data_IF_013422873845
#
_entry.id   IF_013422873845
#
_cell.length_a   1.000
_cell.length_b   1.000
_cell.length_c   1.000
_cell.angle_alpha   90.00
_cell.angle_beta   90.00
_cell.angle_gamma   90.00
#
_symmetry.space_group_name_H-M   'P 1'
#
loop_
_entity.id
_entity.type
_entity.pdbx_description
1 polymer ?
#
# COMPACT_ATOMS: atom_id res chain seq x y z
N UNK A 1 -19.58 -6.90 -66.17
CA UNK A 1 -18.86 -7.73 -64.85
C UNK A 1 -18.29 -6.30 -63.97
N UNK A 2 -18.84 -5.72 -62.79
CA UNK A 2 -18.46 -4.67 -62.24
C UNK A 2 -20.33 -4.47 -61.77
N UNK A 3 -20.32 -4.45 -60.34
CA UNK A 3 -21.53 -4.18 -59.51
C UNK A 3 -21.68 -5.11 -58.41
N UNK A 4 -21.43 -5.65 -57.04
CA UNK A 4 -21.71 -6.45 -56.19
C UNK A 4 -20.87 -6.80 -55.05
N UNK A 5 -20.24 -5.68 -54.36
CA UNK A 5 -19.32 -5.88 -53.49
C UNK A 5 -19.37 -5.11 -52.58
N UNK A 6 -20.26 -4.24 -51.98
CA UNK A 6 -20.39 -3.08 -50.87
C UNK A 6 -21.62 -3.27 -49.89
N UNK A 7 -21.33 -4.05 -49.01
CA UNK A 7 -22.02 -4.25 -47.77
C UNK A 7 -21.79 -5.42 -46.92
N UNK A 8 -20.49 -5.53 -45.90
CA UNK A 8 -19.86 -6.27 -45.52
C UNK A 8 -18.24 -5.90 -44.50
N UNK A 9 -18.22 -4.65 -43.97
CA UNK A 9 -17.57 -4.02 -43.82
C UNK A 9 -17.34 -2.85 -42.60
N UNK A 10 -18.56 -3.09 -41.85
CA UNK A 10 -19.17 -2.19 -40.97
C UNK A 10 -19.59 -2.78 -39.48
N UNK A 11 -18.93 -3.96 -38.94
CA UNK A 11 -19.35 -4.23 -37.78
C UNK A 11 -18.12 -4.57 -37.29
N UNK A 12 -16.97 -4.78 -37.53
CA UNK A 12 -15.85 -4.70 -37.09
C UNK A 12 -14.97 -3.35 -35.94
N UNK A 13 -15.53 -2.31 -35.91
CA UNK A 13 -15.08 -0.53 -35.49
C UNK A 13 -15.86 -0.44 -34.02
N UNK A 14 -16.81 -1.19 -33.36
CA UNK A 14 -17.40 -0.72 -32.29
C UNK A 14 -16.81 -1.50 -30.58
N UNK A 15 -15.62 -2.51 -31.25
CA UNK A 15 -15.38 -3.41 -29.91
C UNK A 15 -14.26 -3.38 -29.27
N UNK A 16 -13.90 -2.08 -28.90
CA UNK A 16 -12.63 -1.24 -28.57
C UNK A 16 -12.71 -0.57 -27.50
N UNK A 17 -13.24 -0.01 -26.76
CA UNK A 17 -13.82 0.95 -25.91
C UNK A 17 -14.35 -0.19 -24.18
N UNK A 18 -14.42 -1.09 -24.25
CA UNK A 18 -14.62 -1.95 -23.05
C UNK A 18 -13.33 -2.39 -22.76
N UNK A 19 -13.20 -1.27 -21.41
CA UNK A 19 -11.42 -1.85 -20.54
C UNK A 19 -12.30 -2.73 -19.75
N UNK A 20 -11.47 -3.84 -20.27
CA UNK A 20 -11.83 -4.99 -19.48
C UNK A 20 -10.76 -4.86 -18.18
N UNK A 21 -11.40 -4.57 -17.03
CA UNK A 21 -10.75 -4.43 -16.14
C UNK A 21 -10.40 -5.80 -15.53
N UNK A 22 -9.08 -6.41 -16.07
CA UNK A 22 -8.57 -7.84 -15.54
C UNK A 22 -8.25 -7.37 -14.10
N UNK A 23 -9.08 -7.34 -13.05
CA UNK A 23 -8.94 -7.87 -11.66
C UNK A 23 -8.47 -9.29 -11.61
N UNK A 24 -7.61 -9.55 -12.24
CA UNK A 24 -6.68 -10.68 -12.69
C UNK A 24 -5.90 -10.96 -11.14
N UNK A 25 -6.43 -11.94 -10.19
CA UNK A 25 -5.56 -12.88 -9.37
C UNK A 25 -3.96 -12.41 -10.43
N UNK A 26 -2.97 -12.45 -9.78
CA UNK A 26 -1.62 -12.57 -10.35
C UNK A 26 -0.94 -13.78 -10.26
N UNK A 27 -1.19 -14.91 -11.21
CA UNK A 27 -0.79 -15.87 -10.03
C UNK A 27 0.92 -15.92 -9.68
N UNK A 28 1.66 -15.02 -10.00
CA UNK A 28 2.97 -15.44 -9.24
C UNK A 28 2.84 -14.43 -8.15
N UNK A 29 2.58 -14.30 -7.57
CA UNK A 29 2.20 -13.35 -6.17
C UNK A 29 1.72 -14.46 -5.24
N UNK A 30 1.24 -16.01 -5.57
CA UNK A 30 0.63 -16.21 -4.82
C UNK A 30 1.05 -16.92 -3.13
N UNK A 31 2.33 -17.54 -3.36
CA UNK A 31 3.24 -17.31 -2.02
C UNK A 31 4.43 -16.01 -2.09
N UNK A 32 3.77 -15.05 -2.34
CA UNK A 32 5.30 -13.66 -1.92
C UNK A 32 5.11 -13.10 -1.12
N UNK A 33 6.03 -12.84 -0.77
CA UNK A 33 6.00 -12.01 1.08
C UNK A 33 4.91 -10.67 0.87
N UNK A 34 4.81 -10.07 -0.70
CA UNK A 34 4.22 -8.93 -0.82
C UNK A 34 2.83 -9.18 -0.86
N UNK A 35 2.13 -10.44 -1.21
CA UNK A 35 1.30 -10.39 -2.07
C UNK A 35 0.02 -9.76 -1.09
N UNK A 36 -0.06 -9.78 -0.11
CA UNK A 36 -1.34 -8.88 0.80
C UNK A 36 -1.09 -7.36 0.37
N UNK A 37 0.02 -6.83 0.20
CA UNK A 37 -0.17 -5.76 0.05
C UNK A 37 -0.16 -5.47 -1.68
N UNK A 38 0.17 -6.12 -2.44
CA UNK A 38 0.20 -5.82 -3.90
C UNK A 38 -1.49 -6.19 -3.91
N UNK A 39 -1.95 -6.97 -3.66
CA UNK A 39 -3.54 -7.19 -3.69
C UNK A 39 -4.29 -5.93 -3.24
N UNK A 40 -3.76 -5.63 -2.26
CA UNK A 40 -4.65 -4.69 -1.73
C UNK A 40 -4.37 -3.00 -2.73
N UNK A 41 -3.19 -2.85 -3.46
CA UNK A 41 -2.88 -1.99 -3.95
C UNK A 41 -3.59 -1.63 -6.04
N UNK A 42 -3.77 -3.57 -6.22
CA UNK A 42 -4.80 -3.70 -6.99
C UNK A 42 -6.02 -3.25 -6.91
N UNK A 43 -6.70 -3.60 -5.76
CA UNK A 43 -8.03 -3.09 -5.41
C UNK A 43 -8.16 -1.81 -5.65
N UNK A 44 -6.95 -1.31 -5.11
CA UNK A 44 -7.62 0.19 -5.33
C UNK A 44 -6.95 0.82 -6.36
N UNK A 45 -6.97 0.32 -7.17
CA UNK A 45 -6.38 0.91 -8.86
C UNK A 45 -4.91 1.74 -8.47
N UNK A 46 -4.15 1.89 -7.80
CA UNK A 46 -2.82 2.19 -7.61
C UNK A 46 -2.15 1.41 -8.74
N UNK A 47 -2.09 -0.01 -8.93
CA UNK A 47 -1.38 -0.28 -9.69
C UNK A 47 -1.83 -1.72 -10.23
N UNK A 48 -1.29 -2.24 -11.45
CA UNK A 48 -2.33 -3.17 -12.28
C UNK A 48 -0.95 -3.92 -12.49
N UNK A 49 -1.43 -5.62 -12.78
CA UNK A 49 -0.53 -6.84 -13.62
C UNK A 49 -0.10 -6.15 -14.74
N UNK A 50 -0.03 -7.52 -15.68
CA UNK A 50 0.77 -7.38 -16.92
C UNK A 50 -0.78 -8.39 -17.53
N UNK A 51 -0.62 -7.78 -19.52
CA UNK A 51 -2.12 -8.72 -19.51
C UNK A 51 -1.68 -10.43 -19.65
N UNK A 52 -0.66 -10.83 -19.35
CA UNK A 52 -0.23 -11.88 -19.27
C UNK A 52 -0.42 -12.85 -18.22
N UNK A 53 -1.35 -12.09 -17.12
CA UNK A 53 -2.14 -11.97 -15.98
C UNK A 53 -0.55 -12.37 -14.46
N UNK A 54 0.77 -11.77 -15.11
CA UNK A 54 2.01 -11.51 -14.10
C UNK A 54 1.56 -10.51 -13.52
N UNK A 55 2.20 -10.36 -12.00
CA UNK A 55 2.53 -9.38 -11.22
C UNK A 55 4.21 -8.51 -11.83
N UNK A 56 5.15 -9.98 -11.58
CA UNK A 56 6.22 -9.84 -11.92
C UNK A 56 7.36 -8.94 -10.56
N UNK A 57 6.90 -9.30 -9.79
CA UNK A 57 6.93 -8.89 -7.97
C UNK A 57 8.89 -8.69 -7.91
N UNK A 58 9.21 -9.84 -8.61
CA UNK A 58 10.89 -9.64 -8.00
C UNK A 58 11.94 -9.00 -9.34
N UNK A 59 11.18 -8.42 -10.42
CA UNK A 59 11.96 -7.63 -11.63
C UNK A 59 12.28 -6.25 -10.64
N UNK A 60 13.13 -5.47 -11.53
CA UNK A 60 13.55 -4.06 -10.59
C UNK A 60 12.49 -3.24 -11.63
N UNK A 61 11.93 -2.08 -10.92
CA UNK A 61 11.44 -1.07 -11.48
C UNK A 61 11.75 0.24 -12.18
N UNK A 62 11.55 0.78 -13.17
CA UNK A 62 12.18 1.80 -13.46
C UNK A 62 11.45 3.31 -12.38
N UNK A 63 12.65 4.24 -12.86
CA UNK A 63 12.39 5.75 -12.42
C UNK A 63 10.97 6.27 -12.68
N UNK A 64 10.44 5.90 -13.98
CA UNK A 64 9.28 6.28 -14.39
C UNK A 64 8.25 5.40 -13.96
N UNK A 65 8.51 3.92 -14.40
CA UNK A 65 7.01 3.06 -13.35
C UNK A 65 6.91 3.43 -11.86
N UNK A 66 7.87 3.90 -10.93
CA UNK A 66 8.15 4.48 -9.77
C UNK A 66 6.87 5.30 -9.86
N UNK A 67 6.95 6.43 -10.36
CA UNK A 67 6.66 7.54 -10.38
C UNK A 67 5.21 7.23 -10.96
N UNK A 68 4.66 6.89 -11.95
CA UNK A 68 3.39 6.18 -11.97
C UNK A 68 2.90 5.62 -10.44
N UNK A 69 3.59 4.93 -9.84
CA UNK A 69 2.91 4.30 -8.70
C UNK A 69 2.67 5.34 -7.14
N UNK A 70 3.76 6.36 -7.37
CA UNK A 70 3.68 7.56 -6.49
C UNK A 70 2.68 8.57 -7.13
N UNK A 71 2.46 8.60 -8.58
CA UNK A 71 1.30 9.44 -8.87
C UNK A 71 -0.35 9.08 -8.62
N UNK A 72 -0.08 7.89 -8.26
CA UNK A 72 -1.69 6.97 -8.46
C UNK A 72 -1.82 6.89 -7.31
N UNK A 73 -0.95 6.31 -6.01
CA UNK A 73 -1.09 6.11 -4.67
C UNK A 73 -1.52 7.51 -3.93
N UNK A 74 -0.48 8.33 -4.49
CA UNK A 74 -0.72 9.90 -3.36
C UNK A 74 -1.40 11.15 -3.93
N UNK A 75 -2.24 10.62 -5.21
CA UNK A 75 -3.21 12.14 -5.94
C UNK A 75 -3.02 12.97 -6.70
N UNK A 76 -1.47 12.74 -7.37
CA UNK A 76 -0.86 14.04 -7.89
C UNK A 76 -1.29 13.97 -9.69
N UNK A 77 -1.89 15.08 -9.82
CA UNK A 77 -2.45 15.10 -11.43
C UNK A 77 -1.85 15.97 -11.95
N UNK A 78 -1.91 17.29 -11.19
CA UNK A 78 -1.27 18.53 -11.78
C UNK A 78 0.41 17.94 -12.63
N UNK A 79 0.81 19.15 -13.62
CA UNK A 79 2.23 19.15 -14.40
C UNK A 79 2.71 20.05 -14.46
N UNK A 80 3.92 19.77 -14.19
CA UNK A 80 5.03 21.25 -14.53
C UNK A 80 5.67 21.23 -15.92
N UNK A 81 6.31 22.16 -16.07
CA UNK A 81 7.23 21.89 -17.13
C UNK A 81 8.63 21.48 -17.12
N UNK A 82 8.98 20.70 -18.56
CA UNK A 82 10.75 19.65 -18.34
C UNK A 82 10.72 20.29 -18.91
N UNK A 83 12.31 19.95 -18.21
CA UNK A 83 13.34 20.73 -18.43
C UNK A 83 14.58 19.67 -18.56
N UNK A 84 14.25 18.01 -19.11
CA UNK A 84 15.55 17.14 -19.04
C UNK A 84 15.42 16.67 -20.12
N UNK A 85 16.57 16.73 -20.56
CA UNK A 85 17.08 16.01 -22.03
C UNK A 85 16.52 14.83 -23.04
N UNK A 86 16.23 14.01 -21.80
CA UNK A 86 16.18 12.79 -22.19
C UNK A 86 14.17 12.37 -21.87
N UNK A 87 13.46 13.63 -21.50
CA UNK A 87 12.01 13.48 -21.45
C UNK A 87 10.94 14.18 -22.61
N UNK A 88 10.98 13.49 -24.00
CA UNK A 88 10.12 13.51 -24.62
C UNK A 88 8.76 13.77 -24.65
N UNK A 89 7.90 14.11 -24.90
CA UNK A 89 6.65 14.46 -25.07
C UNK A 89 5.87 13.51 -25.63
N UNK A 90 5.98 13.20 -26.68
CA UNK A 90 5.52 12.02 -27.38
C UNK A 90 5.89 10.47 -26.32
N UNK A 91 6.60 10.51 -25.30
CA UNK A 91 7.13 9.26 -24.70
C UNK A 91 6.26 8.10 -23.37
N UNK A 92 5.48 7.54 -23.16
CA UNK A 92 4.42 7.30 -22.27
C UNK A 92 4.46 7.78 -20.73
N UNK A 93 6.06 7.92 -20.67
CA UNK A 93 6.62 8.47 -19.32
C UNK A 93 6.65 9.84 -18.99
N UNK A 94 6.31 10.69 -20.03
CA UNK A 94 6.49 12.12 -19.97
C UNK A 94 5.40 12.96 -19.49
N UNK A 95 4.13 12.67 -18.59
CA UNK A 95 3.08 12.87 -18.42
C UNK A 95 3.49 12.41 -16.77
N UNK A 96 3.99 11.28 -16.81
CA UNK A 96 4.17 11.07 -15.07
C UNK A 96 5.24 11.94 -14.65
N UNK A 97 6.59 12.05 -15.30
CA UNK A 97 7.56 12.66 -15.35
C UNK A 97 7.33 14.30 -14.77
N UNK A 98 6.14 15.13 -15.56
CA UNK A 98 5.95 15.99 -15.48
C UNK A 98 4.96 16.41 -13.52
N UNK A 99 4.26 15.37 -13.64
CA UNK A 99 3.59 15.45 -12.63
C UNK A 99 4.45 15.16 -10.75
N UNK A 100 5.32 14.09 -11.36
CA UNK A 100 6.82 14.02 -10.32
C UNK A 100 7.41 15.47 -10.03
N UNK A 101 7.36 16.32 -10.80
CA UNK A 101 8.49 17.38 -11.10
C UNK A 101 7.60 18.39 -10.62
N UNK A 102 5.85 18.66 -10.88
CA UNK A 102 5.26 19.68 -10.02
C UNK A 102 5.43 19.64 -8.91
N UNK A 103 4.93 18.08 -8.62
CA UNK A 103 5.10 17.65 -6.67
C UNK A 103 5.96 18.07 -6.41
N UNK A 104 7.47 18.15 -6.98
CA UNK A 104 9.05 18.19 -6.16
C UNK A 104 9.23 16.84 -5.35
N UNK A 105 8.77 15.80 -5.65
CA UNK A 105 8.90 14.60 -4.55
C UNK A 105 9.81 13.82 -5.62
N UNK A 106 10.26 13.96 -6.91
CA UNK A 106 11.79 13.57 -7.67
C UNK A 106 12.28 14.83 -8.79
N UNK A 107 13.33 14.60 -8.93
CA UNK A 107 14.10 15.45 -9.81
C UNK A 107 15.32 14.44 -10.44
N UNK A 108 15.95 15.03 -11.98
CA UNK A 108 17.08 14.55 -12.58
C UNK A 108 18.05 14.81 -11.98
N UNK A 109 19.18 14.46 -12.45
CA UNK A 109 20.46 14.15 -12.06
C UNK A 109 21.22 15.33 -12.65
N UNK A 110 22.55 15.70 -12.44
CA UNK A 110 23.23 16.94 -12.22
C UNK A 110 23.44 16.95 -13.61
N UNK A 111 23.64 16.09 -14.75
CA UNK A 111 23.80 16.35 -16.21
C UNK A 111 22.45 16.38 -16.93
N UNK A 112 21.69 17.14 -16.51
CA UNK A 112 20.20 17.38 -17.28
C UNK A 112 19.00 16.02 -17.16
N UNK A 113 19.76 14.84 -17.20
CA UNK A 113 18.52 13.41 -17.19
C UNK A 113 17.91 13.49 -15.87
N UNK A 114 16.85 12.93 -16.55
CA UNK A 114 15.92 12.07 -15.89
C UNK A 114 15.93 10.29 -15.25
N UNK A 115 16.38 10.25 -16.69
CA UNK A 115 16.77 8.54 -16.60
C UNK A 115 15.35 7.86 -16.55
N UNK A 116 14.13 7.72 -16.82
CA UNK A 116 12.84 7.69 -16.91
C UNK A 116 12.86 5.93 -17.08
N UNK A 117 13.71 5.29 -18.09
CA UNK A 117 13.66 4.05 -17.92
C UNK A 117 14.82 3.74 -17.47
N UNK A 118 15.73 4.12 -16.52
CA UNK A 118 16.35 3.51 -15.32
C UNK A 118 16.08 2.92 -14.55
N UNK A 119 16.59 1.96 -13.91
CA UNK A 119 15.78 1.09 -12.78
C UNK A 119 16.63 1.99 -11.47
N UNK A 120 15.26 2.16 -10.45
CA UNK A 120 15.40 3.53 -9.40
C UNK A 120 16.09 2.32 -8.18
N UNK A 121 17.11 3.26 -7.55
CA UNK A 121 17.97 2.80 -6.42
C UNK A 121 17.08 2.89 -4.99
N UNK A 122 17.62 2.15 -4.38
CA UNK A 122 17.04 2.29 -2.92
C UNK A 122 17.46 3.42 -2.13
N UNK A 123 18.49 4.24 -2.20
CA UNK A 123 18.80 5.48 -1.77
C UNK A 123 17.87 6.77 -2.59
N UNK A 124 17.95 6.35 -3.90
CA UNK A 124 16.42 7.32 -4.45
C UNK A 124 15.37 7.05 -3.93
N UNK A 125 14.91 6.05 -3.60
CA UNK A 125 13.68 5.77 -3.54
C UNK A 125 13.25 6.69 -1.89
N UNK A 126 14.57 6.43 -1.19
CA UNK A 126 14.44 7.19 -0.04
C UNK A 126 14.18 9.05 0.17
N UNK A 127 14.95 9.05 -0.80
CA UNK A 127 14.35 10.98 -1.20
C UNK A 127 13.10 11.00 -1.65
N UNK A 128 12.62 10.22 -2.03
CA UNK A 128 10.89 10.41 -3.13
C UNK A 128 10.41 10.28 -1.73
N UNK A 129 10.31 8.96 -0.83
CA UNK A 129 9.41 8.68 0.39
C UNK A 129 9.29 10.15 1.26
N UNK A 130 10.56 10.49 1.73
CA UNK A 130 10.54 11.70 2.51
C UNK A 130 10.22 12.95 2.03
N UNK A 131 10.32 13.16 0.54
CA UNK A 131 9.73 14.40 0.34
C UNK A 131 7.87 14.24 0.16
N UNK A 132 7.49 13.12 -0.22
CA UNK A 132 6.36 12.82 -0.32
C UNK A 132 5.50 12.92 1.15
N UNK A 133 6.03 12.87 2.04
CA UNK A 133 5.86 12.08 3.30
C UNK A 133 6.21 13.91 4.37
N UNK A 134 6.60 14.84 3.88
CA UNK A 134 7.91 15.75 4.36
C UNK A 134 8.60 15.46 5.46
N UNK A 135 9.14 14.14 5.37
CA UNK A 135 9.86 13.64 6.76
C UNK A 135 11.61 14.41 6.23
N UNK A 136 11.79 14.90 7.83
CA UNK A 136 13.20 15.51 7.82
C UNK A 136 13.95 14.78 7.79
N UNK A 137 14.78 14.96 6.91
CA UNK A 137 16.48 13.98 7.46
C UNK A 137 16.24 13.86 8.37
N UNK A 138 17.05 12.31 8.89
CA UNK A 138 17.60 12.10 10.10
C UNK A 138 19.14 11.27 9.62
N UNK A 139 20.41 11.94 9.32
CA UNK A 139 21.35 11.46 9.48
C UNK A 139 21.82 10.41 10.29
N UNK A 140 22.17 10.68 11.46
CA UNK A 140 22.26 9.33 12.63
C UNK A 140 21.62 8.41 13.14
N UNK A 141 20.35 8.17 11.97
CA UNK A 141 19.73 6.89 12.19
C UNK A 141 20.40 5.38 10.79
N UNK A 142 21.70 6.32 10.17
CA UNK A 142 22.26 5.10 9.64
C UNK A 142 23.61 4.20 9.96
N UNK A 143 23.65 4.62 11.24
CA UNK A 143 24.67 4.15 12.01
C UNK A 143 24.40 2.65 12.10
N UNK A 144 23.19 2.28 12.30
CA UNK A 144 22.97 0.85 12.12
C UNK A 144 23.39 -0.10 10.81
N UNK A 145 23.68 0.55 10.30
CA UNK A 145 23.49 0.18 8.44
C UNK A 145 25.47 -0.26 8.54
N UNK A 146 25.96 -1.62 7.99
CA UNK A 146 26.69 -1.96 8.01
C UNK A 146 27.84 -0.94 6.85
N UNK A 147 26.95 -0.91 5.96
CA UNK A 147 27.51 -0.39 4.50
C UNK A 147 26.74 1.09 4.31
N UNK A 148 26.86 2.04 5.95
CA UNK A 148 26.49 3.25 6.02
C UNK A 148 27.45 4.50 5.05
N UNK A 149 28.80 3.85 4.62
CA UNK A 149 30.24 4.45 4.22
C UNK A 149 29.52 4.31 2.34
N UNK A 150 28.77 3.38 2.13
CA UNK A 150 28.01 3.24 0.71
C UNK A 150 27.13 4.09 0.28
N UNK A 151 26.56 4.77 1.12
CA UNK A 151 25.49 5.45 0.99
C UNK A 151 26.23 6.85 0.25
N UNK A 152 25.54 7.67 -0.63
CA UNK A 152 25.84 8.60 -1.06
C UNK A 152 25.55 9.93 -0.07
N UNK A 153 26.48 10.86 0.29
CA UNK A 153 26.38 11.97 1.08
C UNK A 153 24.97 12.92 1.15
N UNK A 154 24.70 13.16 -0.51
CA UNK A 154 23.18 13.55 -0.29
C UNK A 154 21.96 12.68 -0.05
N UNK A 155 21.62 11.23 0.47
CA UNK A 155 21.17 10.53 0.42
C UNK A 155 21.07 10.49 1.90
N UNK A 156 22.08 10.42 2.99
CA UNK A 156 22.08 10.19 4.38
C UNK A 156 21.25 10.14 5.01
N UNK A 157 20.48 11.58 5.19
CA UNK A 157 19.66 12.29 5.96
C UNK A 157 18.38 11.65 5.14
N UNK A 158 17.67 11.21 4.35
CA UNK A 158 16.81 10.67 3.59
C UNK A 158 16.84 8.92 3.82
N UNK A 159 17.82 8.13 3.64
CA UNK A 159 18.35 7.17 4.29
C UNK A 159 17.98 6.73 6.00
N UNK A 160 18.39 7.57 6.39
CA UNK A 160 18.67 7.34 7.55
C UNK A 160 16.77 7.68 8.48
N UNK A 161 15.94 8.71 7.54
CA UNK A 161 14.71 9.50 7.75
C UNK A 161 13.64 8.28 7.73
N UNK A 162 13.81 7.31 6.56
CA UNK A 162 13.19 6.23 6.13
C UNK A 162 12.96 5.22 6.90
N UNK A 163 14.71 5.28 7.20
CA UNK A 163 14.59 3.80 8.34
C UNK A 163 14.28 3.64 9.36
N UNK A 164 14.39 5.25 9.93
CA UNK A 164 13.36 5.90 11.47
C UNK A 164 11.84 5.76 11.13
N UNK A 165 11.08 5.94 10.41
CA UNK A 165 9.72 5.93 10.29
C UNK A 165 9.51 4.50 9.65
N UNK A 166 10.12 3.11 9.74
CA UNK A 166 10.05 2.47 8.90
C UNK A 166 9.41 2.14 7.63
N UNK A 167 9.64 3.15 6.63
CA UNK A 167 9.12 3.06 5.05
C UNK A 167 10.36 2.58 4.33
N UNK A 168 11.60 1.85 4.57
CA UNK A 168 12.22 1.44 3.70
C UNK A 168 13.46 0.73 5.15
N UNK A 169 13.32 -0.03 5.37
CA UNK A 169 14.87 -0.72 6.34
C UNK A 169 15.73 -1.71 5.49
N UNK A 170 17.11 -1.59 6.46
CA UNK A 170 17.84 -2.54 5.77
C UNK A 170 17.42 -4.41 5.77
N UNK A 171 18.56 -4.61 5.34
CA UNK A 171 18.45 -6.72 5.48
C UNK A 171 19.08 -7.36 6.34
N UNK A 172 18.86 -8.91 6.49
CA UNK A 172 19.22 -9.33 7.80
C UNK A 172 20.86 -9.63 8.12
N UNK A 173 21.27 -8.93 7.02
CA UNK A 173 23.13 -8.64 7.08
C UNK A 173 23.60 -7.22 7.51
N UNK A 174 22.36 -6.55 8.11
CA UNK A 174 22.33 -5.39 8.99
C UNK A 174 22.97 -3.96 7.56
N UNK A 175 22.49 -4.81 6.46
CA UNK A 175 23.20 -3.67 5.38
C UNK A 175 21.90 -2.52 4.62
N UNK A 176 22.41 -1.71 4.07
CA UNK A 176 21.25 -0.95 3.47
C UNK A 176 20.98 -1.33 2.10
N UNK A 177 22.27 -1.60 1.44
CA UNK A 177 22.52 -1.68 -0.03
C UNK A 177 22.09 -0.72 -0.68
N UNK A 178 22.63 1.02 -0.80
CA UNK A 178 21.71 1.80 -1.27
C UNK A 178 21.64 1.97 -2.69
N UNK A 179 22.70 1.54 -3.36
CA UNK A 179 23.04 1.47 -5.11
C UNK A 179 22.08 0.15 -5.66
N UNK A 180 21.36 -0.98 -4.91
CA UNK A 180 20.82 -1.66 -5.28
C UNK A 180 19.42 -1.29 -5.92
N UNK A 181 18.95 -1.32 -6.94
CA UNK A 181 17.67 -1.26 -7.47
C UNK A 181 16.75 -2.34 -6.38
N UNK A 182 15.67 -1.64 -6.17
CA UNK A 182 14.37 -2.06 -5.54
C UNK A 182 13.31 -2.98 -6.61
N UNK A 183 13.24 -3.82 -5.96
CA UNK A 183 11.78 -4.69 -7.26
C UNK A 183 10.83 -3.99 -7.26
N UNK A 184 9.55 -4.05 -7.93
CA UNK A 184 8.09 -3.87 -7.94
C UNK A 184 7.42 -4.43 -6.91
N UNK A 185 7.54 -5.60 -5.76
CA UNK A 185 6.81 -5.58 -4.61
C UNK A 185 7.37 -4.48 -3.70
N UNK A 186 9.25 -4.62 -3.78
CA UNK A 186 9.93 -3.39 -2.77
C UNK A 186 8.85 -2.38 -2.62
N UNK A 187 9.13 -1.37 -4.08
CA UNK A 187 8.36 -0.49 -4.27
C UNK A 187 6.92 -0.43 -3.91
N UNK A 188 5.98 -1.48 -4.36
CA UNK A 188 4.57 -1.08 -3.76
C UNK A 188 4.74 -1.14 -2.08
N UNK A 189 5.39 -2.09 -1.44
CA UNK A 189 5.53 -2.16 0.05
C UNK A 189 5.95 -0.59 0.77
N UNK A 190 6.99 -0.06 0.28
CA UNK A 190 7.95 1.06 1.01
C UNK A 190 6.98 2.15 0.64
N UNK A 191 5.84 2.08 -0.36
CA UNK A 191 5.05 2.98 -0.88
C UNK A 191 4.13 3.46 0.19
N UNK A 192 3.20 1.67 -0.04
CA UNK A 192 2.03 1.60 1.30
C UNK A 192 2.49 1.96 2.51
N UNK A 193 3.93 1.84 3.09
CA UNK A 193 4.20 2.11 4.24
C UNK A 193 4.27 3.49 4.66
N UNK A 194 4.49 3.92 3.58
CA UNK A 194 4.73 5.79 3.48
C UNK A 194 2.88 6.30 3.55
N UNK A 195 2.67 5.61 2.62
CA UNK A 195 0.95 6.02 2.31
C UNK A 195 -0.08 5.80 3.99
N UNK A 196 0.20 4.60 4.24
CA UNK A 196 -0.47 4.10 5.32
C UNK A 196 0.09 5.12 6.91
N UNK A 197 1.29 5.56 6.69
CA UNK A 197 2.26 6.54 7.66
C UNK A 197 1.17 7.62 7.68
N UNK A 198 0.61 8.23 6.70
CA UNK A 198 0.05 9.58 6.27
C UNK A 198 -1.33 9.45 6.38
N UNK A 199 -1.80 7.92 6.25
CA UNK A 199 -3.62 7.97 6.30
C UNK A 199 -3.58 7.62 8.40
N UNK A 200 -2.69 7.00 8.76
CA UNK A 200 -2.21 6.57 9.58
C UNK A 200 -2.88 7.96 11.34
N UNK A 201 -2.87 8.89 10.30
CA UNK A 201 -3.17 10.25 10.93
C UNK A 201 -5.16 10.50 10.54
N UNK A 202 -5.38 9.94 10.34
CA UNK A 202 -7.02 9.78 9.86
C UNK A 202 -7.74 8.70 9.87
N UNK A 203 -7.31 7.15 9.69
CA UNK A 203 -7.72 6.27 9.95
C UNK A 203 -7.60 5.31 11.24
N UNK A 204 -8.36 5.58 12.42
CA UNK A 204 -8.39 4.58 13.58
C UNK A 204 -8.64 3.48 12.96
N UNK A 205 -7.63 2.44 12.78
CA UNK A 205 -7.55 1.45 13.64
C UNK A 205 -8.84 1.45 14.40
N UNK A 206 -10.14 0.77 14.20
CA UNK A 206 -10.73 1.40 16.05
C UNK A 206 -9.65 1.05 17.30
N UNK A 207 -9.93 1.67 18.14
CA UNK A 207 -9.08 1.30 19.49
C UNK A 207 -10.10 -0.14 20.30
N UNK A 208 -10.54 -0.39 19.43
CA UNK A 208 -11.72 -0.93 19.87
C UNK A 208 -12.42 -2.18 18.90
N UNK A 209 -12.98 -2.89 19.03
CA UNK A 209 -14.15 -3.89 18.05
C UNK A 209 -15.11 -4.06 18.18
N UNK A 210 -15.99 -3.42 17.43
CA UNK A 210 -17.76 -3.21 17.93
C UNK A 210 -18.26 -4.43 16.74
N UNK A 211 -19.05 -5.46 17.73
CA UNK A 211 -20.22 -6.05 17.06
C UNK A 211 -21.75 -5.42 17.20
N UNK A 212 -21.75 -5.05 15.92
CA UNK A 212 -23.25 -4.28 16.00
C UNK A 212 -24.02 -4.79 15.25
N UNK A 213 -23.91 -6.16 15.02
CA UNK A 213 -24.54 -6.99 14.23
C UNK A 213 -25.06 -8.17 14.95
N UNK A 214 -26.10 -9.23 14.85
CA UNK A 214 -26.25 -10.22 15.47
C UNK A 214 -26.03 -11.28 14.78
N UNK A 215 -24.92 -12.57 15.48
CA UNK A 215 -24.35 -13.64 14.71
C UNK A 215 -23.33 -14.17 15.83
N UNK A 216 -22.76 -15.19 15.26
CA UNK A 216 -21.45 -15.81 15.93
C UNK A 216 -20.11 -15.36 15.63
N UNK A 217 -19.32 -14.89 16.48
CA UNK A 217 -17.64 -14.63 16.06
C UNK A 217 -17.18 -15.43 16.58
N UNK A 218 -16.24 -15.55 15.89
CA UNK A 218 -14.96 -16.45 16.32
C UNK A 218 -14.81 -17.90 15.63
N UNK A 219 -14.06 -18.87 15.73
CA UNK A 219 -13.80 -20.34 15.16
C UNK A 219 -14.91 -21.06 15.22
N UNK A 220 -14.82 -22.00 14.91
CA UNK A 220 -15.77 -23.58 15.21
C UNK A 220 -14.64 -23.82 16.45
N UNK A 221 -13.47 -23.93 16.03
CA UNK A 221 -12.44 -24.75 16.66
C UNK A 221 -11.01 -23.91 17.25
N UNK A 222 -10.00 -24.20 17.60
CA UNK A 222 -9.12 -23.73 18.26
C UNK A 222 -9.59 -22.30 19.30
N UNK A 223 -8.30 -21.50 19.42
CA UNK A 223 -8.58 -20.16 19.99
C UNK A 223 -7.83 -18.96 19.14
N UNK A 224 -8.50 -17.44 18.87
CA UNK A 224 -8.33 -16.40 18.62
C UNK A 224 -7.89 -15.77 19.50
N UNK A 225 -6.76 -14.71 19.71
CA UNK A 225 -6.19 -13.74 20.27
C UNK A 225 -6.77 -12.38 19.52
N UNK A 226 -7.35 -11.36 20.43
CA UNK A 226 -7.43 -9.92 20.18
C UNK A 226 -6.86 -9.17 21.24
N UNK A 227 -6.06 -7.85 20.84
CA UNK A 227 -5.68 -7.75 21.50
C UNK A 227 -5.82 -6.44 21.58
N UNK A 228 -7.03 -6.20 21.55
CA UNK A 228 -7.72 -4.65 21.58
C UNK A 228 -9.13 -4.75 22.47
N UNK A 229 -9.62 -3.63 23.10
CA UNK A 229 -11.09 -3.91 23.66
C UNK A 229 -11.70 -4.06 22.59
N UNK A 230 -13.20 -4.80 23.25
CA UNK A 230 -14.20 -5.37 22.24
C UNK A 230 -15.57 -5.15 22.96
N UNK A 231 -16.56 -4.15 21.94
CA UNK A 231 -17.50 -3.52 22.01
C UNK A 231 -18.90 -4.64 21.50
N UNK A 232 -19.48 -4.70 22.01
CA UNK A 232 -20.87 -5.20 21.76
C UNK A 232 -21.64 -4.26 21.83
N UNK A 233 -22.69 -4.29 20.77
CA UNK A 233 -23.58 -3.16 20.81
C UNK A 233 -25.14 -3.89 20.20
N UNK A 234 -25.00 -5.17 19.78
CA UNK A 234 -26.58 -5.83 19.39
C UNK A 234 -26.39 -7.10 20.13
N UNK A 235 -28.42 -7.15 19.91
CA UNK A 235 -28.42 -8.11 20.65
C UNK A 235 -28.62 -9.61 19.70
N UNK A 236 -28.66 -10.96 19.97
CA UNK A 236 -27.78 -11.81 19.60
C UNK A 236 -26.78 -12.04 19.04
N UNK A 237 -25.62 -11.58 19.40
CA UNK A 237 -24.38 -11.68 19.50
C UNK A 237 -23.41 -12.64 20.37
N UNK A 238 -23.05 -13.58 19.71
CA UNK A 238 -22.56 -15.06 20.40
C UNK A 238 -20.61 -14.58 19.74
N UNK A 239 -19.99 -14.66 21.07
CA UNK A 239 -18.67 -14.37 20.82
C UNK A 239 -18.21 -16.04 21.19
N UNK A 240 -17.29 -16.49 20.57
CA UNK A 240 -16.69 -18.15 20.73
C UNK A 240 -14.85 -17.75 20.30
N UNK A 241 -14.77 -18.92 21.32
CA UNK A 241 -13.14 -19.10 21.10
C UNK A 241 -12.57 -18.28 20.86
N UNK A 242 -12.41 -17.36 21.44
CA UNK A 242 -11.45 -15.79 21.59
C UNK A 242 -10.95 -15.78 23.07
N UNK A 243 -9.79 -14.67 22.67
CA UNK A 243 -8.83 -14.68 23.83
C UNK A 243 -9.20 -13.31 23.74
N UNK A 244 -9.32 -11.98 24.47
CA UNK A 244 -9.06 -10.66 24.49
C UNK A 244 -8.01 -10.25 25.46
N UNK A 245 -7.46 -9.27 24.91
CA UNK A 245 -6.14 -8.62 26.04
C UNK A 245 -6.57 -7.96 26.22
N UNK A 246 -7.12 -6.79 25.74
CA UNK A 246 -8.06 -5.60 25.94
C UNK A 246 -9.11 -5.96 27.33
N UNK A 247 -10.36 -4.53 26.75
CA UNK A 247 -11.68 -4.77 28.11
C UNK A 247 -13.01 -5.30 27.63
N UNK A 248 -13.54 -5.60 27.53
CA UNK A 248 -15.04 -6.38 27.06
C UNK A 248 -16.24 -5.45 27.43
N UNK A 249 -17.48 -4.64 26.49
CA UNK A 249 -17.96 -3.64 26.65
C UNK A 249 -19.29 -4.36 26.62
N UNK A 250 -20.39 -5.07 27.20
CA UNK A 250 -21.73 -5.14 26.61
C UNK A 250 -22.01 -3.47 26.63
N UNK A 251 -22.52 -3.27 25.58
CA UNK A 251 -22.84 -1.93 25.75
C UNK A 251 -24.71 -1.46 26.12
N UNK A 252 -24.78 -0.45 26.51
CA UNK A 252 -26.44 -0.14 26.66
C UNK A 252 -27.10 -0.50 25.32
N UNK A 253 -27.03 -0.03 23.94
CA UNK A 253 -27.42 -0.11 22.91
C UNK A 253 -28.36 -1.85 22.60
N UNK A 254 -27.29 -2.73 23.50
CA UNK A 254 -28.20 -4.22 23.51
C UNK A 254 -29.31 -4.09 24.01
N UNK A 255 -29.95 -3.54 25.04
CA UNK A 255 -31.13 -3.24 25.18
C UNK A 255 -31.76 -4.42 26.39
N UNK A 256 -32.91 -4.93 26.13
CA UNK A 256 -33.30 -6.51 26.72
C UNK A 256 -32.23 -7.77 25.78
N UNK A 257 -31.94 -7.56 25.23
CA UNK A 257 -31.20 -8.48 24.37
C UNK A 257 -30.34 -9.34 25.04
N UNK A 258 -29.86 -10.14 24.25
CA UNK A 258 -29.51 -11.53 24.78
C UNK A 258 -27.81 -11.54 24.03
N UNK A 259 -26.73 -11.75 24.76
CA UNK A 259 -25.30 -11.97 24.51
C UNK A 259 -24.63 -13.24 25.12
N UNK A 260 -24.46 -13.78 24.16
CA UNK A 260 -23.68 -15.31 24.58
C UNK A 260 -21.94 -15.33 24.52
N UNK A 261 -21.13 -15.60 25.64
CA UNK A 261 -20.05 -15.62 25.64
C UNK A 261 -19.08 -17.14 25.81
N UNK A 262 -19.14 -17.92 24.88
CA UNK A 262 -18.64 -19.36 24.53
C UNK A 262 -17.21 -19.79 24.57
N UNK A 263 -16.36 -19.60 25.73
CA UNK A 263 -15.13 -20.12 25.36
C UNK A 263 -13.98 -18.81 25.08
N UNK A 264 -14.51 -17.89 26.25
CA UNK A 264 -14.23 -16.90 25.35
C UNK A 264 -13.30 -16.30 27.13
N UNK A 265 -12.18 -15.74 26.75
CA UNK A 265 -11.08 -15.36 28.12
C UNK A 265 -11.08 -13.63 28.27
N UNK A 266 -11.70 -12.99 28.80
CA UNK A 266 -10.99 -11.80 28.78
C UNK A 266 -9.91 -11.39 29.64
N UNK A 267 -8.89 -10.63 29.37
CA UNK A 267 -7.70 -10.59 29.97
C UNK A 267 -7.53 -8.95 30.64
N UNK A 268 -8.58 -7.99 30.51
CA UNK A 268 -8.53 -6.59 30.78
C UNK A 268 -10.04 -6.72 31.68
N UNK A 269 -11.05 -5.14 32.16
CA UNK A 269 -12.04 -5.12 32.46
C UNK A 269 -13.43 -5.77 31.98
N UNK A 270 -14.63 -6.33 32.32
CA UNK A 270 -15.30 -6.70 31.07
C UNK A 270 -16.75 -5.56 32.12
N UNK A 271 -17.27 -4.95 31.32
CA UNK A 271 -18.39 -4.24 31.47
C UNK A 271 -19.60 -4.36 31.31
N UNK A 272 -21.27 -4.42 31.84
CA UNK A 272 -21.66 -5.25 31.14
C UNK A 272 -23.22 -3.80 31.70
N UNK A 273 -23.16 -3.07 30.53
CA UNK A 273 -24.23 -2.14 30.87
C UNK A 273 -25.83 -2.45 29.98
N UNK A 274 -25.47 -3.12 29.00
CA UNK A 274 -26.95 -3.60 28.32
C UNK A 274 -27.06 -4.79 28.87
N UNK A 275 -28.15 -5.42 28.94
CA UNK A 275 -28.83 -6.60 29.18
C UNK A 275 -30.25 -6.49 30.31
N UNK A 276 -31.37 -7.08 29.87
CA UNK A 276 -32.68 -6.91 30.51
C UNK A 276 -32.25 -7.01 31.99
N UNK A 277 -33.85 -6.36 32.80
CA UNK A 277 -33.81 -7.25 33.93
C UNK A 277 -34.23 -8.94 33.95
N UNK A 278 -33.11 -9.73 34.80
CA UNK A 278 -33.50 -10.90 34.96
C UNK A 278 -35.24 -10.95 36.15
#
# INVERSE_FOLDING_TARGET
>A
MKKKVALLLTICMVLSSLGLTFGANASDIENHWAKGTIKTWISNDFISGYPDRSFRPNNPITRAEFMVLVNKAFGFTERGEISYKDVSEGEWYYSTVARAVAAGYMGGYTDGSMKPNHPISRQEVTVVLSKITNTPENPSAIDSFTDASAIANWAKGYVGAAAAKGYMGGYPDESFKPTNNITRAEAVVTLNKALTAEVGKEEQEPAEIVYDEAGTYGPQTGRITITKDVIIKADGVTLQNKVIEGSLTIAEEVGDGEVYLNNVTVKGETFIRGGGKD
#
